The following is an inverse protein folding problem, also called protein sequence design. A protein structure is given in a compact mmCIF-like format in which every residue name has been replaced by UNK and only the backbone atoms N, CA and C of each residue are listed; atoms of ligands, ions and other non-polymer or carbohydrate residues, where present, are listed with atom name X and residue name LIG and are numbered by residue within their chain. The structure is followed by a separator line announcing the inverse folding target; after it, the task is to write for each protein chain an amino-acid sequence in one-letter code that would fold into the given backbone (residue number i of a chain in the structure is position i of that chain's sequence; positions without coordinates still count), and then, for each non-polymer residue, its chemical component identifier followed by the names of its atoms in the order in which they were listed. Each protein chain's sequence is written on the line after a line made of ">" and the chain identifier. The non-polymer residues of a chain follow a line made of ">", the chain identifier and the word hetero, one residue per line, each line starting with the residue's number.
data_IF_705089862491
#
_entry.id   IF_705089862491
#
_cell.length_a   1.000
_cell.length_b   1.000
_cell.length_c   1.000
_cell.angle_alpha   90.00
_cell.angle_beta   90.00
_cell.angle_gamma   90.00
#
_symmetry.space_group_name_H-M   'P 1'
#
loop_
_entity.id
_entity.type
_entity.pdbx_description
1 polymer ?
#
# COMPACT_ATOMS: atom_id res chain seq x y z
N UNK A 1 -8.12 8.25 -7.89
CA UNK A 1 -8.99 9.08 -7.47
C UNK A 1 -9.12 9.25 -5.76
N UNK A 2 -9.54 10.37 -5.27
CA UNK A 2 -10.09 10.92 -4.28
C UNK A 2 -11.76 11.33 -4.36
N UNK A 3 -12.40 10.04 -3.96
CA UNK A 3 -13.90 10.38 -3.79
C UNK A 3 -14.38 11.41 -3.10
N UNK A 4 -14.86 12.34 -3.54
CA UNK A 4 -16.04 12.91 -3.09
C UNK A 4 -17.43 12.78 -1.98
N UNK A 5 -17.23 13.36 -1.20
CA UNK A 5 -18.10 13.43 0.19
C UNK A 5 -17.79 12.38 1.10
N UNK A 6 -16.82 11.88 0.81
CA UNK A 6 -16.42 11.10 2.27
C UNK A 6 -15.00 11.72 3.05
N UNK A 7 -15.65 12.21 3.92
CA UNK A 7 -14.37 12.35 5.38
C UNK A 7 -13.34 11.42 5.58
N UNK A 8 -12.02 12.23 5.53
CA UNK A 8 -10.94 10.89 5.92
C UNK A 8 -11.10 9.83 4.56
N UNK A 9 -11.93 9.98 3.36
CA UNK A 9 -12.17 8.72 2.28
C UNK A 9 -13.01 7.66 3.29
N UNK A 10 -13.40 7.73 4.23
CA UNK A 10 -14.39 6.97 5.04
C UNK A 10 -15.67 7.11 5.41
N UNK A 11 -15.88 8.16 5.85
CA UNK A 11 -17.50 8.83 6.36
C UNK A 11 -17.95 9.56 5.68
N UNK A 12 -19.25 8.67 4.76
CA UNK A 12 -19.99 9.67 4.38
C UNK A 12 -21.14 10.79 4.81
N UNK A 13 -20.67 11.81 3.85
CA UNK A 13 -20.83 13.66 4.89
C UNK A 13 -22.60 13.48 5.00
N UNK A 14 -23.15 13.25 4.06
CA UNK A 14 -24.70 13.18 4.03
C UNK A 14 -24.89 12.58 5.18
N UNK A 15 -24.94 11.15 5.70
CA UNK A 15 -24.88 10.32 6.58
C UNK A 15 -24.01 9.40 7.28
N UNK A 16 -23.31 10.51 8.20
CA UNK A 16 -22.05 9.84 8.90
C UNK A 16 -22.03 8.45 9.82
N UNK A 17 -23.36 7.88 9.65
CA UNK A 17 -23.58 6.67 10.27
C UNK A 17 -22.80 5.32 9.15
N UNK A 18 -22.96 5.29 7.94
CA UNK A 18 -21.88 4.99 7.11
C UNK A 18 -20.85 5.26 7.13
N UNK A 19 -20.48 4.01 6.46
CA UNK A 19 -18.57 3.79 6.37
C UNK A 19 -18.46 3.29 4.68
N UNK A 20 -17.58 3.57 4.11
CA UNK A 20 -17.03 2.88 2.86
C UNK A 20 -15.86 2.91 3.29
N UNK A 21 -14.98 1.53 2.75
CA UNK A 21 -13.84 0.85 2.92
C UNK A 21 -13.34 0.70 1.69
N UNK A 22 -11.61 0.96 1.06
CA UNK A 22 -11.01 0.74 -0.16
C UNK A 22 -11.98 1.31 -1.37
N UNK A 23 -12.89 2.63 -0.97
CA UNK A 23 -13.48 3.20 -2.41
C UNK A 23 -12.37 4.48 -2.88
N UNK A 24 -11.43 4.28 -2.63
CA UNK A 24 -10.00 4.93 -3.56
C UNK A 24 -9.57 3.92 -4.61
N UNK A 25 -8.93 4.91 -5.45
CA UNK A 25 -8.12 4.01 -6.61
C UNK A 25 -6.73 3.44 -5.69
N UNK A 26 -6.36 2.65 -6.54
CA UNK A 26 -5.19 1.82 -5.46
C UNK A 26 -3.66 1.68 -5.81
N UNK A 27 -2.87 2.73 -4.95
CA UNK A 27 -1.28 2.24 -4.68
C UNK A 27 -1.53 1.18 -3.87
N UNK A 28 -1.75 1.89 -2.48
CA UNK A 28 -1.67 1.36 -1.43
C UNK A 28 -3.27 0.41 -1.35
N UNK A 29 -3.04 -0.89 -0.71
CA UNK A 29 -4.38 -1.77 -0.82
C UNK A 29 -4.31 -1.91 0.49
N UNK A 30 -3.85 -3.12 1.18
CA UNK A 30 -4.16 -3.77 2.45
C UNK A 30 -4.11 -3.51 3.78
N UNK A 31 -2.52 -2.52 3.96
CA UNK A 31 -2.63 -1.40 4.69
C UNK A 31 -3.04 -0.02 4.53
N UNK A 32 -4.00 0.78 3.68
CA UNK A 32 -4.65 1.53 3.79
C UNK A 32 -5.93 0.71 3.66
N UNK A 33 -6.33 -0.37 3.89
CA UNK A 33 -7.84 -0.55 4.41
C UNK A 33 -8.09 -1.18 5.78
N UNK A 34 -6.71 -1.26 6.35
CA UNK A 34 -6.56 -1.56 7.54
C UNK A 34 -6.73 -0.38 8.47
N UNK A 35 -5.93 0.90 8.23
CA UNK A 35 -5.66 1.99 8.46
C UNK A 35 -7.01 2.67 8.46
N UNK A 36 -7.85 2.32 7.32
CA UNK A 36 -9.33 3.20 7.01
C UNK A 36 -9.91 2.20 8.33
N UNK A 37 -10.05 0.97 8.72
CA UNK A 37 -11.02 0.19 9.12
C UNK A 37 -10.73 0.66 10.85
N UNK A 38 -9.80 1.01 11.26
CA UNK A 38 -9.27 1.14 12.59
C UNK A 38 -9.87 2.51 13.00
N UNK A 39 -9.91 3.55 11.79
CA UNK A 39 -10.52 4.75 12.18
C UNK A 39 -11.62 4.56 12.28
N UNK A 40 -12.73 3.56 11.21
CA UNK A 40 -13.64 3.42 11.45
C UNK A 40 -14.24 2.69 12.49
N UNK A 41 -13.61 2.23 12.98
CA UNK A 41 -13.71 1.08 14.55
C UNK A 41 -13.57 2.53 15.38
N UNK A 42 -12.65 3.11 15.89
CA UNK A 42 -12.04 4.45 16.50
C UNK A 42 -14.02 5.25 16.77
N UNK A 43 -14.32 5.61 15.29
CA UNK A 43 -15.55 6.64 15.48
C UNK A 43 -16.83 5.53 16.11
N UNK A 44 -16.63 4.46 15.48
CA UNK A 44 -17.92 3.44 16.14
C UNK A 44 -18.24 3.46 17.33
N UNK A 45 -16.86 2.87 18.20
CA UNK A 45 -16.27 2.94 19.52
C UNK A 45 -16.37 4.18 20.63
N UNK A 46 -16.21 5.42 19.93
CA UNK A 46 -16.31 6.40 20.49
C UNK A 46 -15.05 6.70 21.22
N UNK A 47 -14.14 6.35 20.58
CA UNK A 47 -12.48 6.77 20.64
C UNK A 47 -12.27 7.84 20.11
N UNK A 48 -12.66 7.87 18.90
CA UNK A 48 -11.92 9.28 18.02
C UNK A 48 -13.75 10.12 17.78
N UNK A 49 -13.39 11.23 17.77
CA UNK A 49 -14.57 12.37 17.38
C UNK A 49 -15.04 12.53 16.14
N UNK A 50 -15.78 12.14 15.85
CA UNK A 50 -16.02 12.65 14.41
C UNK A 50 -16.63 14.27 14.79
N UNK A 51 -15.99 15.48 13.74
CA UNK A 51 -15.62 16.79 13.84
C UNK A 51 -16.98 17.17 12.98
N UNK A 52 -17.69 18.59 13.15
CA UNK A 52 -18.63 18.92 12.40
C UNK A 52 -18.93 18.96 10.87
N UNK A 53 -19.80 19.22 10.34
CA UNK A 53 -20.05 18.72 8.86
C UNK A 53 -19.19 19.95 8.11
N UNK A 54 -18.83 20.99 9.07
CA UNK A 54 -18.33 22.45 8.21
C UNK A 54 -17.18 21.74 8.30
N UNK A 55 -16.29 21.08 9.18
CA UNK A 55 -15.29 20.70 9.40
C UNK A 55 -14.54 19.58 8.21
N UNK A 56 -15.55 18.61 8.72
CA UNK A 56 -15.62 17.19 7.36
C UNK A 56 -15.25 17.91 6.20
N UNK A 57 -16.71 18.63 5.38
CA UNK A 57 -16.28 19.10 4.35
C UNK A 57 -15.36 20.21 3.76
N UNK A 58 -14.67 21.05 4.68
CA UNK A 58 -13.60 21.23 4.82
C UNK A 58 -11.97 20.49 4.37
N UNK A 59 -12.26 19.61 5.27
CA UNK A 59 -11.24 18.58 4.88
C UNK A 59 -11.17 17.75 3.57
N UNK A 60 -12.57 17.33 3.19
CA UNK A 60 -13.02 16.73 1.91
C UNK A 60 -12.03 17.77 0.89
N UNK A 61 -12.66 18.88 1.19
CA UNK A 61 -12.37 20.39 -0.15
C UNK A 61 -10.59 20.40 0.14
N UNK A 62 -10.03 20.17 0.79
CA UNK A 62 -8.59 20.51 0.98
C UNK A 62 -7.70 19.08 0.06
N UNK A 63 -8.47 17.99 0.83
CA UNK A 63 -7.68 16.76 -0.28
C UNK A 63 -7.79 16.55 -1.23
N UNK A 64 -9.28 16.76 -1.91
CA UNK A 64 -9.46 16.81 -3.29
C UNK A 64 -8.55 17.88 -4.11
N UNK A 65 -8.37 19.37 -3.28
CA UNK A 65 -7.59 20.26 -4.39
C UNK A 65 -6.32 19.87 -4.55
N UNK A 66 -5.51 18.87 -3.27
CA UNK A 66 -4.40 18.05 -3.27
C UNK A 66 -4.44 17.43 -4.60
N UNK A 67 -5.36 16.68 -4.77
CA UNK A 67 -4.93 15.32 -5.58
C UNK A 67 -5.35 16.12 -7.36
N UNK A 68 -6.46 17.23 -7.34
CA UNK A 68 -6.32 17.60 -8.58
C UNK A 68 -5.28 17.94 -8.94
N UNK A 69 -4.24 18.51 -8.12
CA UNK A 69 -2.78 19.19 -8.39
C UNK A 69 -1.93 18.35 -8.80
N UNK A 70 -1.72 17.28 -8.89
CA UNK A 70 -0.98 15.84 -8.90
C UNK A 70 -1.25 15.58 -10.19
N UNK A 71 0.44 15.86 -10.99
CA UNK A 71 0.39 15.82 -12.25
C UNK A 71 1.84 14.18 -12.65
N UNK A 72 1.93 13.66 -11.68
CA UNK A 72 2.84 12.36 -11.83
C UNK A 72 2.30 11.01 -10.72
N UNK A 73 2.69 9.63 -11.54
CA UNK A 73 2.66 8.21 -10.38
C UNK A 73 3.13 8.84 -9.01
N UNK A 74 4.25 9.24 -9.28
CA UNK A 74 5.22 9.51 -7.88
C UNK A 74 4.83 10.02 -6.91
N UNK A 75 4.06 11.70 -7.76
CA UNK A 75 3.32 12.51 -6.50
C UNK A 75 1.85 12.01 -6.20
N UNK A 76 1.37 10.62 -7.30
CA UNK A 76 -0.33 9.94 -6.54
C UNK A 76 0.60 9.25 -5.28
N UNK A 77 1.29 8.40 -5.97
CA UNK A 77 2.03 7.56 -4.27
C UNK A 77 2.21 8.05 -3.03
N UNK A 78 2.95 8.94 -3.11
CA UNK A 78 3.12 10.27 -2.35
C UNK A 78 1.77 10.56 -1.41
N UNK A 79 0.79 10.67 -2.21
CA UNK A 79 -0.56 11.23 -1.76
C UNK A 79 -1.10 10.17 -1.14
N UNK A 80 -1.03 9.75 -1.79
CA UNK A 80 -1.74 7.74 -0.91
C UNK A 80 -1.01 7.17 0.61
N UNK A 81 0.81 7.61 0.14
CA UNK A 81 1.09 7.30 1.58
C UNK A 81 0.93 8.31 2.33
N UNK A 82 0.56 9.87 2.53
CA UNK A 82 -0.31 10.57 3.07
C UNK A 82 -1.29 10.39 3.92
N UNK A 83 -2.38 10.10 2.98
CA UNK A 83 -3.82 10.14 3.25
C UNK A 83 -3.48 8.19 4.31
N UNK A 84 -2.69 7.60 3.89
CA UNK A 84 -2.55 6.15 5.12
C UNK A 84 -1.44 6.83 6.23
N UNK A 85 -1.11 7.79 6.13
CA UNK A 85 -0.15 8.11 7.35
C UNK A 85 -1.16 9.06 8.36
N UNK A 86 -2.25 9.67 7.81
CA UNK A 86 -2.88 10.64 8.12
C UNK A 86 -4.22 10.00 9.18
N UNK A 87 -4.53 8.67 8.49
CA UNK A 87 -4.98 7.61 9.35
C UNK A 87 -4.56 7.01 10.26
N UNK A 88 -3.44 6.58 10.14
CA UNK A 88 -2.77 5.71 11.59
C UNK A 88 -2.47 6.88 12.42
N UNK A 89 -2.40 7.98 12.38
CA UNK A 89 -2.17 9.28 13.45
C UNK A 89 -3.17 9.18 13.96
N UNK A 90 -4.82 8.74 13.84
CA UNK A 90 -5.87 9.14 14.54
C UNK A 90 -6.19 7.67 15.86
N UNK A 91 -5.32 6.67 15.30
CA UNK A 91 -5.31 5.48 16.08
C UNK A 91 -4.15 4.83 16.56
N UNK A 92 -4.72 3.69 16.97
CA UNK A 92 -3.30 2.88 18.21
C UNK A 92 -3.10 2.24 16.92
N UNK A 93 -3.25 1.73 15.53
CA UNK A 93 -2.93 1.15 14.73
C UNK A 93 -1.36 0.55 14.66
N UNK A 94 -0.20 -0.08 14.28
CA UNK A 94 1.04 0.15 14.24
C UNK A 94 1.66 0.70 13.47
N UNK A 95 2.08 1.72 13.59
CA UNK A 95 3.32 2.47 12.61
C UNK A 95 4.12 1.81 11.81
N UNK A 96 4.22 1.60 10.77
CA UNK A 96 5.48 1.31 9.76
C UNK A 96 6.06 2.55 8.59
N UNK A 97 6.75 1.68 8.16
CA UNK A 97 7.88 3.01 6.89
C UNK A 97 7.21 3.37 5.81
N UNK A 98 6.36 4.22 5.86
CA UNK A 98 5.11 4.54 4.81
C UNK A 98 6.33 4.92 3.34
N UNK A 99 7.48 6.09 4.28
CA UNK A 99 8.53 6.56 2.82
C UNK A 99 9.06 5.20 2.34
N UNK A 100 9.44 4.64 2.96
CA UNK A 100 10.11 2.99 2.45
C UNK A 100 9.03 2.20 1.46
N UNK A 101 7.73 2.48 1.91
CA UNK A 101 6.71 2.12 0.85
C UNK A 101 6.24 3.07 -0.11
N UNK A 102 6.74 3.92 -0.19
CA UNK A 102 6.76 4.57 -1.23
C UNK A 102 7.98 4.60 -2.49
N UNK A 103 9.07 4.44 -1.65
CA UNK A 103 10.62 3.84 -2.85
C UNK A 103 10.23 2.51 -2.91
N UNK A 104 9.31 1.56 -2.82
CA UNK A 104 9.62 0.51 -3.09
C UNK A 104 8.75 0.09 -4.38
N UNK A 105 7.25 1.46 -4.32
CA UNK A 105 6.42 1.67 -5.71
C UNK A 105 7.73 2.44 -6.72
N UNK A 106 8.10 3.22 -6.48
CA UNK A 106 8.63 4.00 -7.47
C UNK A 106 9.84 3.10 -7.70
N UNK A 107 10.52 2.22 -7.35
CA UNK A 107 11.33 1.16 -7.46
C UNK A 107 10.97 0.16 -8.62
N UNK A 108 9.38 -0.10 -7.92
CA UNK A 108 8.75 -1.41 -9.04
C UNK A 108 8.10 -0.49 -10.57
N UNK A 109 7.90 0.46 -10.64
CA UNK A 109 7.45 1.53 -11.65
C UNK A 109 8.93 1.74 -12.51
N UNK A 110 10.27 1.74 -12.35
CA UNK A 110 11.75 1.72 -12.88
C UNK A 110 12.00 0.03 -13.74
N UNK A 111 11.56 -0.96 -12.66
CA UNK A 111 11.36 -2.39 -12.81
C UNK A 111 10.37 -3.01 -13.74
N UNK A 112 9.37 -2.15 -14.25
CA UNK A 112 8.20 -2.30 -15.17
C UNK A 112 8.55 -1.27 -16.13
N UNK A 113 9.18 -0.43 -16.19
CA UNK A 113 10.06 0.22 -17.62
C UNK A 113 11.09 -0.15 -18.03
N UNK A 114 11.96 -1.21 -16.90
CA UNK A 114 13.09 -1.50 -17.50
C UNK A 114 12.40 -3.01 -18.35
N UNK A 115 11.80 -3.64 -17.80
CA UNK A 115 11.56 -4.78 -18.59
C UNK A 115 10.03 -5.35 -17.62
N UNK A 116 9.06 -4.86 -18.68
CA UNK A 116 8.00 -5.14 -18.66
C UNK A 116 7.52 -6.92 -18.55
N UNK A 117 8.18 -7.40 -18.76
CA UNK A 117 7.85 -9.27 -18.67
C UNK A 117 9.20 -9.29 -17.67
N UNK A 118 9.90 -9.50 -17.22
CA UNK A 118 10.62 -9.67 -15.91
C UNK A 118 10.43 -8.76 -14.87
N UNK A 119 9.83 -7.58 -14.37
CA UNK A 119 9.14 -6.94 -13.40
C UNK A 119 9.18 -8.33 -12.36
N UNK A 120 8.44 -8.97 -12.23
CA UNK A 120 7.80 -9.88 -11.34
C UNK A 120 9.08 -10.52 -10.26
N UNK A 121 10.43 -11.06 -11.01
CA UNK A 121 11.67 -11.88 -10.89
C UNK A 121 12.68 -10.75 -9.89
N UNK A 122 12.07 -9.57 -9.63
CA UNK A 122 12.72 -8.36 -9.05
C UNK A 122 11.90 -8.55 -7.09
N UNK A 123 12.91 -8.36 -6.77
CA UNK A 123 13.15 -8.50 -4.71
C UNK A 123 12.61 -7.35 -3.99
N UNK A 124 12.11 -7.55 -3.19
CA UNK A 124 12.33 -6.09 -2.28
C UNK A 124 12.19 -6.57 -0.69
N UNK A 125 12.87 -5.78 0.41
CA UNK A 125 12.67 -6.15 1.44
C UNK A 125 11.54 -5.31 2.04
N UNK A 126 10.67 -6.45 3.12
CA UNK A 126 10.20 -6.03 4.01
C UNK A 126 10.40 -4.52 4.61
N UNK A 127 9.30 -3.96 4.95
CA UNK A 127 9.32 -2.80 5.81
C UNK A 127 8.72 -3.18 6.77
N UNK A 128 8.29 -4.09 7.64
CA UNK A 128 7.94 -4.76 8.78
C UNK A 128 8.71 -5.52 9.42
N UNK A 129 9.39 -6.51 8.42
CA UNK A 129 10.82 -7.18 9.34
C UNK A 129 12.29 -7.17 8.40
N UNK A 130 12.17 -6.03 7.49
CA UNK A 130 13.47 -6.10 7.28
C UNK A 130 14.17 -7.05 6.62
N UNK A 131 13.48 -7.82 6.17
CA UNK A 131 13.98 -9.35 5.83
C UNK A 131 13.70 -9.19 4.27
N UNK A 132 14.21 -9.61 3.21
CA UNK A 132 14.57 -9.40 1.37
C UNK A 132 14.18 -10.78 1.23
N UNK A 133 13.19 -10.36 0.46
CA UNK A 133 12.24 -11.57 -0.44
C UNK A 133 13.22 -12.34 -0.85
N UNK A 134 13.27 -13.52 -1.09
CA UNK A 134 13.99 -14.78 -1.33
C UNK A 134 13.90 -14.62 -2.84
N UNK A 135 14.70 -15.22 -4.24
CA UNK A 135 14.09 -14.88 -5.35
C UNK A 135 13.25 -16.43 -5.39
N UNK A 136 12.36 -16.40 -6.17
CA UNK A 136 11.17 -17.36 -6.84
C UNK A 136 12.75 -18.22 -7.28
N UNK A 137 12.10 -19.53 -7.87
CA UNK A 137 12.56 -20.86 -7.83
C UNK A 137 12.46 -20.53 -9.61
N UNK A 138 11.25 -20.10 -10.30
CA UNK A 138 11.44 -20.05 -11.82
C UNK A 138 10.76 -18.67 -12.36
N UNK A 139 12.00 -17.95 -13.10
CA UNK A 139 11.47 -17.01 -13.67
C UNK A 139 9.82 -16.72 -14.00
N UNK A 140 8.80 -15.58 -14.25
CA UNK A 140 7.69 -15.50 -14.35
C UNK A 140 7.19 -15.82 -15.96
N UNK A 141 7.91 -15.20 -16.97
CA UNK A 141 7.34 -15.57 -18.03
C UNK A 141 7.49 -17.36 -18.16
N UNK A 142 8.39 -17.81 -17.43
CA UNK A 142 8.54 -19.63 -17.75
C UNK A 142 7.62 -20.75 -16.68
N UNK A 143 6.94 -19.64 -15.29
CA UNK A 143 6.44 -20.14 -14.56
C UNK A 143 4.77 -20.44 -15.09
N UNK A 144 3.85 -21.40 -15.34
CA UNK A 144 2.49 -21.37 -16.22
C UNK A 144 1.43 -21.85 -15.07
N UNK A 145 2.17 -22.42 -13.93
CA UNK A 145 1.42 -23.01 -13.04
C UNK A 145 1.44 -22.22 -12.27
N UNK A 146 -0.19 -21.45 -11.39
CA UNK A 146 -0.13 -20.59 -10.82
C UNK A 146 -0.85 -21.14 -9.34
N UNK A 147 -0.60 -22.84 -9.31
CA UNK A 147 -1.11 -23.09 -7.79
C UNK A 147 0.02 -22.54 -6.79
N UNK A 148 -0.71 -22.59 -5.20
CA UNK A 148 0.11 -22.17 -4.34
C UNK A 148 1.01 -22.91 -3.66
N UNK A 149 1.05 -24.57 -4.64
CA UNK A 149 1.31 -26.15 -4.02
C UNK A 149 3.08 -25.58 -5.16
N UNK A 150 2.64 -25.47 -6.06
CA UNK A 150 4.05 -25.40 -7.02
C UNK A 150 4.84 -23.45 -6.77
N UNK A 151 4.20 -22.28 -6.13
CA UNK A 151 4.60 -21.68 -5.85
C UNK A 151 5.54 -21.66 -4.28
N UNK A 152 5.33 -22.61 -3.95
CA UNK A 152 5.79 -22.82 -2.21
C UNK A 152 7.10 -23.94 -2.54
N UNK A 153 7.06 -24.39 -3.46
CA UNK A 153 7.96 -25.76 -3.58
C UNK A 153 9.50 -25.35 -3.35
N UNK A 154 10.08 -26.25 -2.53
CA UNK A 154 11.19 -26.60 -2.42
C UNK A 154 11.90 -26.68 -3.63
N UNK A 155 12.88 -25.83 -4.30
CA UNK A 155 13.97 -26.62 -4.84
C UNK A 155 14.93 -27.65 -4.39
N UNK A 156 14.72 -28.37 -4.83
CA UNK A 156 15.01 -29.87 -5.12
C UNK A 156 17.30 -29.72 -4.69
N UNK A 157 17.20 -28.24 -5.78
CA UNK A 157 18.51 -28.48 -5.99
C UNK A 157 19.41 -27.30 -5.74
N UNK A 158 19.13 -26.44 -4.68
CA UNK A 158 19.81 -25.74 -4.08
C UNK A 158 21.12 -26.53 -3.50
N UNK A 159 21.96 -26.66 -3.68
CA UNK A 159 23.11 -27.60 -3.26
C UNK A 159 23.89 -26.04 -2.74
N UNK A 160 24.38 -26.35 -1.29
CA UNK A 160 25.36 -25.20 -0.73
C UNK A 160 26.32 -24.36 -1.69
N UNK A 161 26.25 -24.56 -1.97
CA UNK A 161 27.99 -24.13 -3.20
C UNK A 161 27.38 -22.59 -4.07
N UNK A 162 25.76 -22.24 -4.09
CA UNK A 162 25.60 -21.08 -4.77
C UNK A 162 25.39 -20.16 -3.79
N UNK A 163 25.58 -20.65 -2.69
CA UNK A 163 24.91 -19.06 -1.32
C UNK A 163 26.51 -18.35 -1.36
N UNK A 164 27.73 -19.23 -1.47
CA UNK A 164 29.24 -18.69 -1.47
C UNK A 164 29.49 -17.62 -2.46
N UNK A 165 28.84 -17.91 -4.01
CA UNK A 165 29.11 -17.13 -4.80
C UNK A 165 28.06 -15.32 -4.99
N UNK A 166 26.91 -15.79 -4.18
CA UNK A 166 25.97 -14.61 -4.11
C UNK A 166 26.42 -13.76 -2.89
N UNK A 167 27.45 -13.89 -2.28
CA UNK A 167 28.26 -13.11 -1.29
C UNK A 167 29.29 -12.20 -1.52
N UNK A 168 29.73 -12.46 -2.90
CA UNK A 168 31.33 -12.30 -3.53
C UNK A 168 30.98 -11.43 -4.51
N UNK A 169 29.45 -11.11 -4.54
CA UNK A 169 29.10 -9.97 -6.31
C UNK A 169 28.24 -8.65 -5.89
#
# INVERSE_FOLDING_TARGET
>A
MYPDGLYRGVVWQDNPRLAYLGAQDQWFTFNMFDAQAWYVRDLILGRAELPSETERSASIAEWRERFEKLSSDAEEVRFQADYVRDLLRQTDYPEFDLDRVVEIFLAWKRDKKADIMGYRDRVYRSVMTGTLAARHHTPWLEELDDSIERYLAEDSARTPQDTERSLAA
#
